data_IF_975644884304
#
_entry.id   IF_975644884304
#
_cell.length_a   1.000
_cell.length_b   1.000
_cell.length_c   1.000
_cell.angle_alpha   90.00
_cell.angle_beta   90.00
_cell.angle_gamma   90.00
#
_symmetry.space_group_name_H-M   'P 1'
#
loop_
_entity.id
_entity.type
_entity.pdbx_description
1 polymer ?
#
# COMPACT_ATOMS: atom_id res chain seq x y z
N UNK A 1 -25.59 3.91 87.95
CA UNK A 1 -25.88 3.41 87.22
C UNK A 1 -25.31 4.16 86.25
N UNK A 2 -24.08 3.90 85.39
CA UNK A 2 -23.03 4.23 84.43
C UNK A 2 -22.72 5.35 84.53
N UNK A 3 -21.13 6.02 85.34
CA UNK A 3 -20.20 6.94 85.08
C UNK A 3 -19.39 7.00 83.71
N UNK A 4 -19.78 7.64 82.86
CA UNK A 4 -19.47 7.48 81.34
C UNK A 4 -17.66 8.88 81.30
N UNK A 5 -16.68 8.17 81.82
CA UNK A 5 -15.61 8.68 81.99
C UNK A 5 -15.00 9.35 79.95
N UNK A 6 -15.08 10.38 80.08
CA UNK A 6 -15.06 10.82 79.12
C UNK A 6 -13.26 10.89 78.52
N UNK A 7 -12.52 10.41 77.82
CA UNK A 7 -11.61 10.06 77.54
C UNK A 7 -10.93 10.96 76.60
N UNK A 8 -10.26 12.26 77.80
CA UNK A 8 -9.60 13.05 77.86
C UNK A 8 -8.05 13.15 76.93
N UNK A 9 -7.21 12.66 76.12
CA UNK A 9 -6.12 12.42 75.31
C UNK A 9 -5.43 13.67 75.22
N UNK A 10 -4.32 13.97 76.59
CA UNK A 10 -3.30 14.35 76.37
C UNK A 10 -2.89 15.36 75.53
N UNK A 11 -2.26 16.79 74.81
CA UNK A 11 -2.07 17.05 73.82
C UNK A 11 -0.30 16.37 73.32
N UNK A 12 0.07 15.74 73.84
CA UNK A 12 1.33 14.92 73.90
C UNK A 12 0.98 13.40 73.48
N UNK A 13 -0.26 12.81 73.77
CA UNK A 13 -0.56 11.71 73.39
C UNK A 13 -1.39 11.66 72.17
N UNK A 14 -2.39 13.03 71.68
CA UNK A 14 -2.85 13.61 70.60
C UNK A 14 -1.39 13.97 69.19
N UNK A 15 -0.34 14.36 69.59
CA UNK A 15 0.82 14.51 68.82
C UNK A 15 1.64 13.15 68.19
N UNK A 16 1.74 12.12 69.09
CA UNK A 16 2.38 11.00 69.05
C UNK A 16 1.41 10.11 67.71
N UNK A 17 -0.06 10.34 67.96
CA UNK A 17 -0.96 9.60 67.15
C UNK A 17 -1.47 10.43 65.67
N UNK A 18 -0.94 11.19 66.18
CA UNK A 18 -0.85 12.13 64.21
C UNK A 18 0.47 11.71 63.80
N UNK A 19 1.44 11.99 64.41
CA UNK A 19 2.49 11.02 63.47
C UNK A 19 2.52 9.84 63.20
N UNK A 20 2.11 8.83 63.90
CA UNK A 20 1.89 7.36 63.34
C UNK A 20 0.69 7.27 62.69
N UNK A 21 -0.45 8.02 62.26
CA UNK A 21 -1.33 7.89 61.17
C UNK A 21 -0.83 8.66 60.38
N UNK A 22 0.12 9.41 60.18
CA UNK A 22 0.97 10.09 59.03
C UNK A 22 1.80 9.55 58.41
N UNK A 23 2.65 8.70 59.30
CA UNK A 23 3.60 7.53 58.84
C UNK A 23 2.75 6.58 58.04
N UNK A 24 1.51 6.26 58.61
CA UNK A 24 0.66 5.02 57.99
C UNK A 24 -0.16 5.19 56.82
N UNK A 25 -0.41 6.92 56.48
CA UNK A 25 -0.96 7.41 55.18
C UNK A 25 -0.38 7.30 54.38
N UNK A 26 1.20 7.52 54.97
CA UNK A 26 2.37 7.46 53.68
C UNK A 26 2.39 6.11 52.95
N UNK A 27 1.84 4.81 53.35
CA UNK A 27 2.19 3.35 53.15
C UNK A 27 1.28 3.31 52.27
N UNK A 28 0.30 3.76 52.09
CA UNK A 28 -1.01 3.89 50.98
C UNK A 28 -1.01 4.43 49.85
N UNK A 29 0.04 4.99 49.40
CA UNK A 29 0.80 5.59 48.03
C UNK A 29 2.06 5.16 47.97
N UNK A 30 2.44 3.88 48.24
CA UNK A 30 3.65 3.18 47.63
C UNK A 30 3.12 2.22 46.00
N UNK A 31 3.40 3.36 45.18
CA UNK A 31 3.66 3.14 43.83
C UNK A 31 4.71 1.77 43.56
N UNK A 32 4.13 0.75 43.37
CA UNK A 32 5.00 -0.29 42.69
C UNK A 32 5.62 -0.15 41.11
N UNK A 33 6.79 1.15 41.05
CA UNK A 33 7.29 1.73 39.94
C UNK A 33 8.75 1.22 40.24
N UNK A 34 9.22 0.82 39.42
CA UNK A 34 10.73 0.42 39.25
C UNK A 34 11.51 1.03 38.36
N UNK A 35 12.50 1.63 39.00
CA UNK A 35 13.69 2.34 38.24
C UNK A 35 14.89 1.89 38.97
N UNK A 36 15.45 1.70 37.36
CA UNK A 36 16.96 1.48 37.59
C UNK A 36 17.79 2.25 37.07
N UNK A 37 18.83 2.80 37.70
CA UNK A 37 19.59 4.18 37.36
C UNK A 37 18.92 6.00 37.22
N UNK A 38 17.99 5.75 38.00
CA UNK A 38 16.62 6.92 37.81
C UNK A 38 16.31 6.96 39.38
N UNK A 39 16.67 8.17 39.91
CA UNK A 39 15.70 8.18 41.34
C UNK A 39 14.11 8.70 40.97
N UNK A 40 13.66 9.04 39.88
CA UNK A 40 12.39 9.78 39.42
C UNK A 40 11.98 8.28 38.07
N UNK A 41 11.41 7.11 38.65
CA UNK A 41 10.83 6.24 37.43
C UNK A 41 9.52 7.48 37.59
N UNK A 42 9.06 7.52 36.15
CA UNK A 42 7.79 7.61 35.33
C UNK A 42 7.13 6.79 34.86
N UNK A 43 7.36 5.62 34.60
CA UNK A 43 6.49 4.30 34.24
C UNK A 43 6.16 2.73 35.58
N UNK A 44 5.69 1.94 35.08
CA UNK A 44 5.62 0.92 35.69
C UNK A 44 7.04 0.42 35.80
N UNK A 45 7.96 0.58 34.93
CA UNK A 45 9.61 0.36 34.37
C UNK A 45 10.37 1.46 34.14
N UNK A 46 10.96 2.34 34.61
CA UNK A 46 12.20 3.55 33.99
C UNK A 46 13.69 2.71 33.98
N UNK A 47 14.25 2.75 33.19
CA UNK A 47 15.96 2.26 32.95
C UNK A 47 16.25 3.87 32.35
N UNK A 48 17.54 4.40 33.08
CA UNK A 48 18.14 5.31 32.66
C UNK A 48 19.03 4.84 31.76
N UNK A 49 19.73 4.71 30.54
CA UNK A 49 20.69 4.47 30.21
C UNK A 49 22.12 5.14 30.18
N UNK A 50 22.16 6.31 30.22
CA UNK A 50 23.22 6.96 31.04
C UNK A 50 24.58 6.00 31.69
N UNK A 51 25.19 7.04 31.95
CA UNK A 51 26.39 6.39 33.09
C UNK A 51 26.58 7.11 34.55
N UNK A 52 25.21 7.76 34.65
CA UNK A 52 25.26 8.62 35.75
C UNK A 52 23.51 8.64 35.82
N UNK A 53 23.08 8.45 37.14
CA UNK A 53 21.87 8.82 37.42
C UNK A 53 21.39 10.05 37.61
N UNK A 54 21.72 10.80 37.10
CA UNK A 54 21.57 12.28 37.24
C UNK A 54 21.42 12.98 36.05
N UNK A 55 21.65 11.90 34.64
CA UNK A 55 21.51 12.34 33.26
C UNK A 55 19.70 12.32 33.31
N UNK A 56 19.31 13.82 32.88
CA UNK A 56 17.89 13.69 32.43
C UNK A 56 16.96 13.50 31.29
N UNK A 57 18.57 13.50 30.35
CA UNK A 57 18.09 13.17 28.56
C UNK A 57 17.55 11.87 28.51
N UNK A 58 16.26 11.92 27.94
CA UNK A 58 15.64 10.29 27.71
C UNK A 58 16.07 9.88 26.94
N UNK A 59 16.51 10.37 25.40
CA UNK A 59 17.35 9.78 24.00
C UNK A 59 17.66 8.56 24.71
N UNK A 60 18.45 7.90 25.67
CA UNK A 60 19.16 6.92 26.66
C UNK A 60 17.95 5.76 26.91
N UNK A 61 16.79 6.08 27.23
CA UNK A 61 15.89 5.76 28.57
C UNK A 61 15.01 4.40 27.43
N UNK A 62 14.89 3.26 28.56
CA UNK A 62 13.50 2.61 28.44
C UNK A 62 12.39 2.32 29.23
N UNK A 63 11.35 2.89 28.93
CA UNK A 63 9.97 3.16 29.51
C UNK A 63 8.91 2.14 29.62
N UNK A 64 8.39 1.23 30.46
CA UNK A 64 7.40 0.68 30.46
C UNK A 64 6.15 2.07 30.82
N UNK A 65 5.27 2.66 30.24
CA UNK A 65 4.21 3.52 30.79
C UNK A 65 3.12 2.96 31.55
N UNK A 66 2.58 3.63 32.20
CA UNK A 66 1.78 4.06 33.18
C UNK A 66 0.31 4.77 32.45
N UNK A 67 -1.17 3.94 32.71
CA UNK A 67 -1.63 3.09 32.74
C UNK A 67 -1.39 2.16 31.62
N UNK A 68 -1.00 2.66 30.89
CA UNK A 68 -1.15 1.95 29.00
C UNK A 68 -0.20 0.56 29.20
N UNK A 69 0.70 0.86 30.04
CA UNK A 69 2.10 -0.74 30.02
C UNK A 69 2.65 -0.66 28.03
N UNK A 70 2.90 0.59 27.31
CA UNK A 70 3.48 0.55 26.58
C UNK A 70 5.05 0.71 26.42
N UNK A 71 5.90 0.47 25.49
CA UNK A 71 7.16 0.17 25.76
C UNK A 71 7.58 1.53 25.07
N UNK A 72 8.23 2.30 25.37
CA UNK A 72 9.21 3.53 25.15
C UNK A 72 10.72 3.23 25.13
N UNK A 73 11.45 3.61 23.88
CA UNK A 73 12.79 3.70 23.53
C UNK A 73 13.63 4.71 23.45
N UNK A 74 14.01 5.67 23.96
CA UNK A 74 14.87 6.69 23.93
C UNK A 74 13.44 7.56 23.97
N UNK A 75 12.03 7.69 24.51
CA UNK A 75 11.53 8.72 24.99
C UNK A 75 10.52 8.32 26.11
N UNK A 76 10.19 9.23 26.55
CA UNK A 76 9.10 8.57 27.94
C UNK A 76 7.43 8.27 28.11
N UNK A 77 7.21 8.91 25.97
CA UNK A 77 5.33 9.41 26.58
C UNK A 77 5.43 8.45 25.58
N UNK A 78 5.26 7.32 25.15
CA UNK A 78 5.17 6.11 24.36
C UNK A 78 3.60 6.31 23.94
N UNK A 79 3.15 6.49 22.15
CA UNK A 79 1.60 6.61 21.80
C UNK A 79 1.12 4.77 21.10
N UNK A 80 1.77 3.91 21.17
CA UNK A 80 1.82 2.78 20.23
C UNK A 80 2.35 1.31 21.55
N UNK A 81 1.80 0.46 21.20
CA UNK A 81 2.55 -0.84 22.21
C UNK A 81 4.20 -0.52 22.74
N UNK A 82 4.78 -0.15 20.90
CA UNK A 82 6.32 -0.37 21.55
C UNK A 82 6.53 1.07 20.17
N UNK A 83 7.08 2.09 21.05
CA UNK A 83 7.51 3.02 20.46
C UNK A 83 9.01 3.48 20.52
N UNK A 84 10.06 3.92 19.78
CA UNK A 84 11.15 3.78 19.46
C UNK A 84 11.25 5.20 18.68
N UNK A 85 12.29 6.60 19.41
CA UNK A 85 13.15 7.51 19.17
C UNK A 85 14.30 7.46 19.13
N UNK A 86 14.53 7.87 17.92
CA UNK A 86 16.21 8.29 18.16
C UNK A 86 16.41 9.56 17.64
N UNK A 87 17.45 9.83 17.94
CA UNK A 87 17.92 11.56 17.93
C UNK A 87 18.60 12.09 16.75
N UNK A 88 17.75 10.92 15.56
CA UNK A 88 18.25 11.45 13.87
C UNK A 88 17.24 11.82 13.63
N UNK A 89 18.29 13.23 12.11
CA UNK A 89 17.16 13.85 11.72
C UNK A 89 17.42 13.67 10.34
N UNK A 90 16.56 14.15 9.43
CA UNK A 90 16.01 13.59 7.83
C UNK A 90 17.39 13.77 6.97
N UNK A 91 18.79 15.19 7.54
CA UNK A 91 19.14 15.35 7.22
C UNK A 91 21.11 14.28 7.69
N UNK A 92 20.62 13.64 8.68
CA UNK A 92 21.57 12.67 9.79
C UNK A 92 20.75 11.66 10.03
N UNK A 93 20.18 10.58 9.60
CA UNK A 93 19.38 9.51 10.45
C UNK A 93 20.17 9.15 11.29
N UNK A 94 19.46 8.15 12.33
CA UNK A 94 20.42 7.25 14.13
C UNK A 94 18.84 6.27 13.31
N UNK A 95 19.34 4.82 13.20
CA UNK A 95 18.76 3.96 12.73
C UNK A 95 17.44 3.25 14.26
N UNK A 96 16.51 3.08 14.26
CA UNK A 96 16.21 2.66 15.55
C UNK A 96 15.92 1.13 16.13
N UNK A 97 15.62 0.68 14.27
CA UNK A 97 15.11 -0.57 14.46
C UNK A 97 15.99 -1.43 13.20
N UNK A 98 16.52 -3.23 13.86
CA UNK A 98 17.21 -3.79 13.12
C UNK A 98 16.52 -4.88 13.26
N UNK A 99 16.17 -5.56 12.63
CA UNK A 99 15.80 -6.88 12.24
C UNK A 99 16.97 -8.38 11.71
N UNK A 100 17.42 -8.79 12.41
CA UNK A 100 18.18 -10.08 11.90
C UNK A 100 17.81 -11.46 12.09
N UNK A 101 16.55 -11.87 11.27
CA UNK A 101 16.03 -12.76 11.10
C UNK A 101 16.36 -13.96 9.75
N UNK A 102 17.67 -13.75 9.52
CA UNK A 102 18.14 -14.26 8.58
C UNK A 102 17.91 -14.28 7.41
N UNK A 103 16.96 -13.84 6.95
CA UNK A 103 16.55 -13.11 5.51
C UNK A 103 17.00 -11.73 5.47
N UNK A 104 17.54 -10.64 6.19
CA UNK A 104 18.04 -9.44 6.06
C UNK A 104 18.64 -9.67 4.33
N UNK A 105 18.87 -8.83 3.62
CA UNK A 105 19.42 -8.41 2.38
C UNK A 105 19.28 -6.97 2.09
N UNK A 106 20.25 -6.91 0.70
CA UNK A 106 19.91 -5.45 0.49
C UNK A 106 18.75 -5.05 -0.13
N UNK A 107 18.17 -3.95 -0.39
CA UNK A 107 16.80 -4.11 -1.13
C UNK A 107 15.80 -4.62 -0.89
N UNK A 108 15.74 -5.80 -0.09
CA UNK A 108 14.56 -6.35 0.81
C UNK A 108 13.71 -5.24 1.38
N UNK A 109 12.21 -5.26 1.38
CA UNK A 109 11.29 -4.56 2.34
C UNK A 109 10.87 -5.57 3.71
N UNK A 110 10.47 -4.94 4.79
CA UNK A 110 9.91 -5.83 5.86
C UNK A 110 8.57 -6.23 5.46
N UNK A 111 8.56 -7.81 5.48
CA UNK A 111 7.21 -7.96 5.01
C UNK A 111 6.30 -8.46 6.16
N UNK A 112 5.06 -8.66 6.43
CA UNK A 112 4.51 -9.24 7.00
C UNK A 112 3.34 -10.01 6.17
N UNK A 113 3.07 -11.63 7.25
CA UNK A 113 2.49 -12.50 6.77
C UNK A 113 0.99 -11.92 7.63
N UNK A 114 0.15 -13.01 7.00
CA UNK A 114 -1.76 -12.94 7.46
C UNK A 114 -1.83 -12.94 9.07
N UNK A 115 -0.59 -13.20 10.06
CA UNK A 115 -0.43 -13.09 11.52
C UNK A 115 0.27 -11.75 12.33
N UNK A 116 0.48 -11.55 11.11
CA UNK A 116 1.45 -10.16 11.87
C UNK A 116 2.77 -10.30 11.85
N UNK A 117 3.25 -11.49 11.11
CA UNK A 117 4.61 -12.02 11.61
C UNK A 117 5.90 -10.87 10.68
N UNK A 118 6.48 -10.09 10.50
CA UNK A 118 7.70 -9.40 10.09
C UNK A 118 8.39 -10.08 9.70
N UNK A 119 9.23 -10.08 8.32
CA UNK A 119 10.77 -10.53 8.00
C UNK A 119 10.69 -10.20 6.66
N UNK A 120 12.16 -10.51 6.37
CA UNK A 120 12.61 -9.35 5.20
C UNK A 120 12.86 -9.99 3.86
N UNK A 121 11.83 -9.41 2.75
CA UNK A 121 11.63 -10.32 1.40
C UNK A 121 11.31 -9.22 0.08
N UNK A 122 11.52 -9.59 -0.86
CA UNK A 122 12.02 -8.74 -2.26
C UNK A 122 10.31 -8.61 -2.54
N UNK A 123 10.53 -6.92 -2.63
CA UNK A 123 8.92 -6.48 -3.25
C UNK A 123 8.99 -6.73 -4.56
N UNK A 124 7.50 -7.49 -4.62
CA UNK A 124 7.00 -8.37 -5.75
C UNK A 124 6.01 -7.41 -6.00
N UNK A 125 5.65 -6.61 -7.07
CA UNK A 125 4.93 -5.69 -7.42
C UNK A 125 4.04 -6.31 -8.14
N UNK A 126 4.04 -7.31 -9.28
CA UNK A 126 3.59 -8.10 -10.07
C UNK A 126 3.64 -9.27 -9.99
N UNK A 127 2.60 -10.01 -9.20
CA UNK A 127 2.65 -11.48 -8.28
C UNK A 127 1.69 -12.62 -9.21
N UNK A 128 0.94 -11.76 -10.11
CA UNK A 128 -0.08 -13.24 -10.94
C UNK A 128 0.32 -13.52 -12.50
N UNK A 129 -0.27 -14.06 -12.88
CA UNK A 129 -0.10 -15.01 -14.34
C UNK A 129 -0.74 -13.66 -15.07
N UNK A 130 -0.26 -13.92 -16.21
CA UNK A 130 -1.28 -12.61 -16.92
C UNK A 130 -2.39 -13.34 -17.52
N UNK A 131 -3.50 -12.86 -17.30
CA UNK A 131 -5.01 -12.89 -17.60
C UNK A 131 -4.74 -12.05 -19.15
N UNK A 132 -4.80 -12.95 -19.83
CA UNK A 132 -5.19 -12.34 -21.60
C UNK A 132 -6.55 -12.46 -22.06
N UNK A 133 -6.75 -10.91 -22.41
CA UNK A 133 -8.05 -11.16 -23.04
C UNK A 133 -7.97 -11.70 -24.46
N UNK A 134 -9.28 -11.14 -24.76
CA UNK A 134 -9.81 -11.71 -26.06
C UNK A 134 -10.27 -10.97 -27.19
N UNK A 135 -10.00 -10.88 -28.48
CA UNK A 135 -10.32 -9.79 -29.88
C UNK A 135 -11.87 -10.68 -30.54
N UNK A 136 -12.02 -9.86 -30.69
CA UNK A 136 -13.73 -9.88 -31.00
C UNK A 136 -13.87 -10.31 -32.81
N UNK A 137 -12.39 -10.38 -33.20
CA UNK A 137 -12.21 -10.76 -34.75
C UNK A 137 -11.24 -11.64 -35.06
N UNK A 138 -11.67 -12.57 -35.80
CA UNK A 138 -10.61 -13.25 -36.95
C UNK A 138 -9.02 -12.45 -37.54
N UNK A 139 -8.32 -12.98 -38.25
CA UNK A 139 -7.31 -12.26 -38.24
C UNK A 139 -7.20 -11.57 -39.39
N UNK A 140 -6.57 -10.07 -39.66
CA UNK A 140 -6.51 -9.34 -40.71
C UNK A 140 -7.74 -8.97 -41.32
N UNK A 141 -8.38 -8.75 -40.13
CA UNK A 141 -9.85 -8.26 -40.81
C UNK A 141 -10.17 -6.70 -40.56
N UNK A 142 -10.32 -6.35 -41.18
CA UNK A 142 -10.63 -4.30 -41.69
C UNK A 142 -11.79 -4.13 -40.32
N UNK A 143 -11.04 -3.32 -39.55
CA UNK A 143 -11.15 -2.57 -38.60
C UNK A 143 -11.25 -0.87 -38.22
N UNK A 144 -11.21 -0.61 -39.76
CA UNK A 144 -11.63 0.73 -40.04
C UNK A 144 -13.40 1.11 -39.92
N UNK A 145 -13.45 2.24 -39.09
CA UNK A 145 -14.92 2.26 -39.26
C UNK A 145 -14.91 3.85 -38.52
N UNK A 146 -15.66 4.75 -39.05
CA UNK A 146 -15.97 5.57 -38.94
C UNK A 146 -16.91 6.18 -37.08
N UNK A 147 -17.71 5.20 -36.41
CA UNK A 147 -18.52 4.73 -35.47
C UNK A 147 -17.08 4.01 -34.39
N UNK A 148 -17.85 3.89 -33.27
CA UNK A 148 -17.28 3.09 -32.52
C UNK A 148 -17.10 1.34 -31.97
N UNK A 149 -16.29 0.75 -32.12
CA UNK A 149 -16.23 -0.83 -32.04
C UNK A 149 -15.76 -1.60 -31.13
N UNK A 150 -16.26 -1.86 -30.08
CA UNK A 150 -15.96 -2.92 -29.36
C UNK A 150 -14.48 -4.47 -30.41
N UNK A 151 -13.07 -4.06 -29.39
CA UNK A 151 -12.50 -4.84 -30.54
C UNK A 151 -11.40 -5.75 -29.99
N UNK A 152 -11.37 -5.78 -28.11
CA UNK A 152 -11.25 -6.79 -27.46
C UNK A 152 -12.00 -6.89 -26.03
N UNK A 153 -11.70 -7.61 -25.35
CA UNK A 153 -12.21 -7.54 -24.07
C UNK A 153 -11.39 -8.32 -23.29
N UNK A 154 -10.92 -8.05 -22.19
CA UNK A 154 -11.00 -8.45 -21.20
C UNK A 154 -10.87 -8.68 -19.55
N UNK A 155 -11.41 -9.83 -18.82
CA UNK A 155 -11.81 -10.20 -17.41
C UNK A 155 -10.63 -9.75 -16.29
N UNK A 156 -11.71 -9.03 -15.46
CA UNK A 156 -11.03 -8.59 -14.22
C UNK A 156 -11.15 -9.13 -12.59
N UNK A 157 -10.58 -9.78 -12.56
CA UNK A 157 -10.83 -10.50 -10.87
C UNK A 157 -11.05 -8.80 -10.13
N UNK A 158 -11.79 -9.00 -8.67
CA UNK A 158 -11.16 -7.93 -7.79
C UNK A 158 -9.70 -7.64 -7.29
N UNK A 159 -9.29 -6.10 -7.41
CA UNK A 159 -7.96 -6.07 -7.01
C UNK A 159 -7.35 -5.09 -8.06
N UNK A 160 -6.53 -4.64 -7.31
CA UNK A 160 -5.46 -3.66 -8.68
C UNK A 160 -4.72 -4.96 -9.75
N UNK A 161 -4.84 -4.15 -10.79
CA UNK A 161 -3.83 -4.82 -12.45
C UNK A 161 -3.58 -3.56 -13.01
N UNK A 162 -2.03 -4.02 -12.90
CA UNK A 162 -1.64 -3.14 -14.00
C UNK A 162 -2.29 -3.96 -16.07
N UNK A 163 -2.89 -3.06 -16.54
CA UNK A 163 -3.30 -3.56 -18.02
C UNK A 163 -2.28 -3.08 -18.99
N UNK A 164 -2.18 -3.66 -20.19
CA UNK A 164 -1.54 -3.26 -21.45
C UNK A 164 -2.39 -3.95 -22.52
N UNK A 165 -2.11 -2.64 -23.27
CA UNK A 165 -2.97 -2.83 -24.61
C UNK A 165 -1.64 -2.40 -25.74
N UNK A 166 -1.80 -3.00 -27.25
CA UNK A 166 -1.56 -3.11 -28.44
C UNK A 166 -2.42 -3.54 -29.15
N UNK A 167 -1.99 -2.88 -30.76
CA UNK A 167 -2.60 -2.66 -31.81
C UNK A 167 -1.84 -2.28 -32.69
N UNK A 168 -1.50 -3.42 -33.52
CA UNK A 168 -0.92 -2.88 -34.63
C UNK A 168 -1.68 -2.96 -35.91
N UNK A 169 -2.05 -1.50 -36.41
CA UNK A 169 -2.95 -0.76 -37.39
C UNK A 169 -2.22 -1.41 -38.88
N UNK A 170 -2.27 -2.37 -39.49
CA UNK A 170 -2.32 -2.05 -40.93
C UNK A 170 -2.97 -0.86 -42.35
N UNK A 171 -1.90 -0.26 -42.45
CA UNK A 171 -2.49 1.07 -42.95
C UNK A 171 -1.61 1.66 -44.31
N UNK A 172 -2.50 2.11 -45.42
CA UNK A 172 -1.42 3.24 -46.49
C UNK A 172 -2.33 4.22 -46.44
N UNK A 173 -3.24 4.91 -45.65
CA UNK A 173 -3.35 6.13 -45.60
C UNK A 173 -3.01 7.10 -45.25
N UNK A 174 -2.71 8.25 -45.87
CA UNK A 174 -2.39 9.66 -45.09
C UNK A 174 -3.35 10.52 -44.86
N UNK A 175 -4.22 9.94 -44.61
CA UNK A 175 -5.48 10.88 -43.88
C UNK A 175 -6.16 10.27 -43.33
N UNK A 176 -6.72 10.83 -41.79
CA UNK A 176 -7.67 11.13 -41.08
C UNK A 176 -6.58 10.07 -39.46
N UNK A 177 -7.29 9.70 -39.13
CA UNK A 177 -7.17 9.36 -37.51
C UNK A 177 -7.30 8.09 -37.04
N UNK A 178 -7.19 7.21 -35.95
CA UNK A 178 -7.24 6.04 -34.79
C UNK A 178 -7.16 6.48 -33.32
N UNK A 179 -8.50 6.29 -33.30
CA UNK A 179 -8.75 6.58 -31.75
C UNK A 179 -8.63 5.05 -31.21
N UNK A 180 -8.47 5.20 -30.01
CA UNK A 180 -8.68 3.71 -29.07
C UNK A 180 -8.98 4.31 -27.09
N UNK A 181 -9.57 3.40 -26.95
CA UNK A 181 -9.54 2.91 -25.29
C UNK A 181 -10.22 2.54 -24.19
N UNK A 182 -10.16 1.86 -23.30
CA UNK A 182 -10.76 1.03 -22.86
C UNK A 182 -12.15 1.67 -21.42
N UNK A 183 -12.98 1.16 -21.67
CA UNK A 183 -14.35 0.95 -21.54
C UNK A 183 -14.53 0.30 -20.55
N UNK A 184 -15.74 0.47 -19.74
CA UNK A 184 -16.90 -0.55 -19.13
C UNK A 184 -17.59 -0.93 -19.58
N UNK A 185 -18.15 -0.47 -20.60
CA UNK A 185 -19.44 -0.31 -21.34
C UNK A 185 -18.98 -1.71 -22.92
N UNK A 186 -19.95 -2.49 -23.21
CA UNK A 186 -19.53 -3.13 -24.80
C UNK A 186 -20.42 -2.41 -25.69
N UNK A 187 -19.23 -1.83 -26.29
CA UNK A 187 -20.24 -1.06 -26.91
C UNK A 187 -20.35 -1.45 -28.76
N UNK A 188 -20.34 -2.85 -29.17
CA UNK A 188 -20.81 -3.33 -29.61
C UNK A 188 -19.67 -3.15 -31.12
N UNK A 189 -20.55 -3.15 -32.39
CA UNK A 189 -19.86 -3.07 -33.37
C UNK A 189 -20.85 -1.86 -34.22
N UNK A 190 -19.97 -0.87 -34.69
CA UNK A 190 -20.70 0.40 -35.62
C UNK A 190 -21.46 1.28 -34.80
N UNK A 191 -21.25 1.80 -33.53
CA UNK A 191 -21.32 2.42 -32.46
C UNK A 191 -21.45 3.67 -32.86
N UNK A 192 -22.64 4.91 -33.29
CA UNK A 192 -22.11 6.36 -33.39
C UNK A 192 -22.45 7.25 -32.12
N UNK A 193 -23.08 5.98 -30.70
CA UNK A 193 -23.12 6.65 -30.05
C UNK A 193 -22.55 5.86 -28.15
N UNK A 194 -21.37 5.80 -28.00
CA UNK A 194 -21.64 4.74 -27.16
C UNK A 194 -22.20 4.94 -25.59
N UNK A 195 -22.09 6.27 -25.29
CA UNK A 195 -22.78 6.81 -23.87
C UNK A 195 -21.46 5.82 -22.92
N UNK A 196 -19.85 6.12 -23.60
CA UNK A 196 -19.23 5.31 -22.31
C UNK A 196 -17.78 6.21 -22.46
N UNK A 197 -17.62 5.96 -20.92
CA UNK A 197 -16.57 6.75 -19.65
C UNK A 197 -15.11 6.50 -20.33
N UNK A 198 -14.34 6.30 -20.99
CA UNK A 198 -12.85 5.82 -20.97
C UNK A 198 -12.14 6.25 -19.34
N UNK A 199 -11.68 5.13 -19.17
CA UNK A 199 -10.99 4.75 -18.00
C UNK A 199 -9.71 5.80 -18.34
N UNK A 200 -9.28 6.29 -17.01
CA UNK A 200 -8.36 6.98 -16.98
C UNK A 200 -6.92 6.89 -17.83
N UNK A 201 -6.43 7.46 -18.20
CA UNK A 201 -4.72 6.86 -19.03
C UNK A 201 -4.93 5.98 -20.40
N UNK A 202 -6.05 5.38 -20.35
CA UNK A 202 -6.59 4.59 -21.56
C UNK A 202 -6.41 4.90 -22.91
N UNK A 203 -7.00 6.66 -22.85
CA UNK A 203 -7.35 6.57 -24.41
C UNK A 203 -6.29 7.22 -25.16
N UNK A 204 -6.40 6.85 -26.44
CA UNK A 204 -5.26 6.91 -27.30
C UNK A 204 -5.83 7.88 -29.20
N UNK A 205 -4.90 8.70 -29.79
CA UNK A 205 -5.07 8.58 -30.48
C UNK A 205 -4.18 9.45 -31.41
N UNK A 206 -3.89 8.57 -32.50
CA UNK A 206 -3.07 9.16 -33.72
C UNK A 206 -3.46 9.06 -35.12
N UNK A 207 -2.56 9.75 -35.88
CA UNK A 207 -2.59 9.87 -37.28
C UNK A 207 -2.73 9.13 -37.93
N UNK A 208 -3.12 8.98 -39.57
CA UNK A 208 -2.69 8.09 -40.69
C UNK A 208 -1.49 8.58 -40.84
N UNK A 209 -0.28 7.94 -41.41
CA UNK A 209 0.83 8.08 -41.89
C UNK A 209 1.25 7.45 -42.97
N UNK A 210 0.60 6.89 -43.84
CA UNK A 210 0.65 6.21 -45.03
C UNK A 210 1.54 4.70 -44.94
N UNK A 211 1.80 3.77 -43.50
CA UNK A 211 2.26 3.01 -43.46
C UNK A 211 1.60 2.52 -42.15
N UNK A 212 2.10 0.95 -41.72
CA UNK A 212 1.58 0.33 -40.85
C UNK A 212 2.10 0.92 -39.32
N UNK A 213 1.41 1.18 -38.37
CA UNK A 213 1.76 2.03 -36.94
C UNK A 213 1.07 1.06 -35.92
N UNK A 214 1.50 1.16 -34.53
CA UNK A 214 1.27 0.53 -33.77
C UNK A 214 0.89 1.73 -32.50
N UNK A 215 -0.48 1.42 -31.92
CA UNK A 215 -0.75 2.38 -30.88
C UNK A 215 -0.63 1.30 -29.54
N UNK A 216 0.23 1.47 -28.38
CA UNK A 216 0.29 0.94 -27.22
C UNK A 216 0.43 2.03 -25.79
N UNK A 217 -0.66 1.26 -25.36
CA UNK A 217 -0.67 1.58 -23.64
C UNK A 217 -0.80 0.70 -22.30
N UNK A 218 -0.36 1.46 -21.25
CA UNK A 218 -0.38 0.93 -19.80
C UNK A 218 -1.18 1.55 -18.92
N UNK A 219 -1.58 0.92 -18.52
CA UNK A 219 -2.38 2.43 -17.14
C UNK A 219 -2.74 1.04 -16.38
N UNK A 220 -3.46 1.24 -14.88
CA UNK A 220 -3.18 0.72 -13.76
C UNK A 220 -5.30 0.55 -13.93
N UNK A 221 -5.79 -0.25 -13.49
CA UNK A 221 -7.20 -0.28 -13.05
C UNK A 221 -7.58 -1.13 -11.50
N UNK A 222 -8.02 -0.78 -10.78
CA UNK A 222 -8.39 -1.23 -9.39
C UNK A 222 -9.68 -1.53 -9.41
N UNK A 223 -10.26 -2.78 -9.52
CA UNK A 223 -11.67 -3.21 -9.72
C UNK A 223 -11.81 -3.27 -7.79
N UNK A 224 -12.97 -2.62 -7.51
CA UNK A 224 -12.53 -2.16 -6.36
C UNK A 224 -14.08 -3.26 -5.80
N UNK A 225 -14.69 -3.92 -7.01
CA UNK A 225 -15.66 -4.49 -6.75
C UNK A 225 -15.34 -6.18 -5.92
N UNK A 226 -16.73 -6.48 -5.95
CA UNK A 226 -16.43 -8.30 -5.27
C UNK A 226 -16.20 -9.25 -6.23
N UNK A 227 -16.91 -8.88 -7.73
CA UNK A 227 -16.88 -9.62 -8.47
C UNK A 227 -16.11 -9.24 -10.23
N UNK A 228 -16.04 -10.17 -11.26
CA UNK A 228 -15.10 -9.58 -12.17
C UNK A 228 -15.92 -8.73 -13.27
N UNK A 229 -15.18 -8.05 -13.62
CA UNK A 229 -15.30 -6.84 -14.32
C UNK A 229 -14.66 -6.72 -15.66
N UNK A 230 -15.65 -7.02 -16.60
CA UNK A 230 -15.17 -7.38 -17.98
C UNK A 230 -14.53 -5.14 -18.60
N UNK A 231 -13.23 -5.50 -18.93
CA UNK A 231 -13.10 -4.34 -19.38
C UNK A 231 -13.11 -4.54 -21.22
N UNK A 232 -13.61 -3.63 -22.03
CA UNK A 232 -13.61 -3.38 -23.33
C UNK A 232 -12.39 -2.86 -24.18
N UNK A 233 -11.77 -3.14 -24.81
CA UNK A 233 -10.98 -2.25 -25.76
C UNK A 233 -11.55 -1.68 -27.09
N UNK A 234 -12.14 -0.88 -26.96
CA UNK A 234 -12.62 0.30 -27.99
C UNK A 234 -12.05 1.00 -29.13
N UNK A 235 -12.19 0.95 -30.33
CA UNK A 235 -11.30 1.64 -31.52
C UNK A 235 -12.21 2.15 -32.54
N UNK A 236 -12.11 3.60 -33.06
CA UNK A 236 -12.56 4.17 -34.29
C UNK A 236 -11.95 4.50 -34.55
N UNK A 237 -12.06 4.58 -36.26
CA UNK A 237 -10.97 5.06 -37.25
C UNK A 237 -11.76 6.03 -38.36
N UNK A 238 -11.18 7.19 -39.07
CA UNK A 238 -11.88 8.22 -39.90
C UNK A 238 -11.72 7.50 -41.25
N UNK A 239 -10.76 6.35 -41.52
CA UNK A 239 -10.52 5.66 -42.60
C UNK A 239 -11.17 4.04 -42.30
N UNK A 240 -12.18 3.63 -42.96
CA UNK A 240 -12.70 2.37 -43.37
C UNK A 240 -11.48 1.31 -44.01
N UNK A 241 -10.71 1.60 -44.31
CA UNK A 241 -9.59 0.68 -45.17
C UNK A 241 -8.31 0.42 -44.54
N UNK A 242 -8.59 -0.02 -42.80
CA UNK A 242 -6.98 0.06 -42.30
C UNK A 242 -7.97 -1.20 -41.74
N UNK A 243 -6.73 -2.25 -41.55
CA UNK A 243 -7.03 -3.50 -40.83
C UNK A 243 -5.85 -3.77 -39.83
N UNK A 244 -6.40 -4.88 -38.70
CA UNK A 244 -5.01 -5.31 -37.97
C UNK A 244 -4.25 -6.10 -38.31
N UNK A 245 -2.86 -5.95 -37.52
CA UNK A 245 -2.17 -7.50 -38.40
C UNK A 245 -2.87 -8.70 -37.53
N UNK A 246 -2.24 -9.95 -37.96
CA UNK A 246 -2.72 -11.12 -37.84
C UNK A 246 -2.13 -11.67 -35.86
N UNK A 247 -0.83 -11.08 -36.20
CA UNK A 247 -0.04 -11.32 -34.45
C UNK A 247 -0.46 -11.47 -33.59
N UNK A 248 -0.86 -11.51 -32.94
CA UNK A 248 -1.65 -11.39 -31.08
C UNK A 248 -0.87 -12.56 -30.43
N UNK A 249 -1.07 -12.11 -29.27
CA UNK A 249 -0.60 -13.05 -28.06
C UNK A 249 -0.61 -14.71 -27.77
N UNK A 250 -1.64 -15.30 -28.87
CA UNK A 250 -1.47 -16.95 -29.09
C UNK A 250 -1.64 -17.30 -30.28
N UNK A 251 -0.73 -16.22 -31.08
CA UNK A 251 -0.33 -16.59 -32.55
C UNK A 251 0.82 -15.71 -33.03
N UNK A 252 2.06 -15.86 -32.42
CA UNK A 252 3.23 -14.97 -32.89
C UNK A 252 3.66 -14.78 -34.31
N UNK A 253 4.49 -13.79 -34.54
CA UNK A 253 5.09 -13.93 -35.74
C UNK A 253 6.59 -14.44 -35.75
N UNK A 254 7.25 -15.00 -36.35
CA UNK A 254 8.75 -15.30 -36.11
C UNK A 254 9.67 -14.32 -37.17
N UNK A 255 10.33 -13.15 -36.86
CA UNK A 255 10.83 -12.36 -37.47
C UNK A 255 12.46 -12.60 -37.61
N UNK A 256 13.14 -12.91 -38.36
CA UNK A 256 14.45 -13.13 -38.60
C UNK A 256 15.28 -13.51 -36.63
N UNK A 257 14.16 -14.85 -36.23
CA UNK A 257 14.44 -15.65 -34.84
C UNK A 257 13.80 -14.99 -33.56
N UNK A 258 12.96 -13.62 -33.96
CA UNK A 258 12.41 -13.09 -32.67
C UNK A 258 10.55 -13.47 -33.23
N UNK A 259 10.62 -13.70 -32.17
CA UNK A 259 8.85 -14.07 -32.01
C UNK A 259 8.03 -12.78 -31.48
N UNK A 260 7.51 -11.75 -32.04
CA UNK A 260 7.07 -10.70 -32.27
C UNK A 260 5.21 -10.95 -31.91
N UNK A 261 4.85 -10.50 -31.37
CA UNK A 261 3.43 -9.91 -30.78
C UNK A 261 3.04 -8.71 -31.11
N UNK A 262 2.39 -8.69 -32.07
CA UNK A 262 1.86 -7.21 -32.55
C UNK A 262 0.35 -6.78 -31.77
N UNK A 263 -0.66 -7.64 -31.18
CA UNK A 263 -1.48 -7.18 -30.85
C UNK A 263 -1.96 -8.15 -29.57
N UNK A 264 -2.02 -7.52 -28.46
CA UNK A 264 -2.39 -7.93 -27.21
C UNK A 264 -3.14 -7.21 -26.40
N UNK A 265 -4.20 -7.66 -25.40
CA UNK A 265 -4.67 -6.89 -24.48
C UNK A 265 -5.02 -7.88 -23.04
N UNK A 266 -4.24 -7.40 -22.00
CA UNK A 266 -3.71 -8.31 -20.90
C UNK A 266 -3.85 -7.97 -19.53
N UNK A 267 -3.57 -7.82 -18.49
CA UNK A 267 -3.59 -7.44 -17.50
C UNK A 267 -2.37 -8.43 -16.54
N UNK A 268 -1.96 -8.06 -15.87
CA UNK A 268 -0.84 -8.37 -14.75
C UNK A 268 -1.55 -8.01 -12.90
N UNK A 269 -1.73 -9.10 -12.13
CA UNK A 269 -2.55 -8.94 -10.91
C UNK A 269 -1.31 -7.81 -10.16
N UNK A 270 -1.44 -6.83 -9.39
CA UNK A 270 -0.73 -6.22 -8.45
C UNK A 270 -0.94 -6.65 -6.53
N UNK A 271 0.37 -6.69 -6.54
CA UNK A 271 0.35 -7.24 -4.77
C UNK A 271 -0.44 -5.40 -4.20
#
# INVERSE_FOLDING_TARGET
MYDLKYLTFGKKDMKEKIIFLSIFCKVLFANGQVGINTSTPIGALHINGASSASDTNTANDVVISRPNGNVAIGHTNPTVKLDVKTTGTAASPVFGFKLADGNQANNKILYSDANGVGTWKELSIFTGQNIVGAFSWVDNTAIGNTNWNKIASLIIPPGSHMIYMKIHVLNNSNSGFVRTYVGTKNVGTNNSNPQDTPILGSTNFQPLMGRDFEITQAFVYNNITNADVTLYYVLQSDNTNISRSVYTFNNAATFKGVNLIENYFFSTPVN
#
